data_IF_429992532399
#
_entry.id   IF_429992532399
#
_cell.length_a   1.000
_cell.length_b   1.000
_cell.length_c   1.000
_cell.angle_alpha   90.00
_cell.angle_beta   90.00
_cell.angle_gamma   90.00
#
_symmetry.space_group_name_H-M   'P 1'
#
loop_
_entity.id
_entity.type
_entity.pdbx_description
1 polymer ?
#
# COMPACT_ATOMS: atom_id res chain seq x y z
N UNK A 1 27.19 -52.75 -43.16
CA UNK A 1 27.01 -51.93 -42.04
C UNK A 1 26.86 -50.76 -42.31
N UNK A 2 25.47 -50.40 -41.81
CA UNK A 2 24.65 -48.78 -42.03
C UNK A 2 24.63 -48.43 -40.51
N UNK A 3 25.12 -47.47 -39.97
CA UNK A 3 25.29 -46.94 -38.88
C UNK A 3 23.68 -46.05 -38.78
N UNK A 4 23.44 -46.15 -37.52
CA UNK A 4 22.01 -45.38 -36.96
C UNK A 4 22.83 -44.41 -36.29
N UNK A 5 22.52 -43.05 -36.56
CA UNK A 5 22.77 -41.93 -36.00
C UNK A 5 21.67 -41.30 -34.97
N UNK A 6 21.67 -41.23 -33.84
CA UNK A 6 20.92 -41.27 -33.26
C UNK A 6 20.97 -39.75 -32.56
N UNK A 7 20.05 -38.57 -33.43
CA UNK A 7 20.00 -37.11 -32.63
C UNK A 7 19.02 -37.04 -31.65
N UNK A 8 19.95 -36.48 -30.23
CA UNK A 8 19.68 -36.21 -29.13
C UNK A 8 19.19 -34.89 -29.39
N UNK A 9 17.76 -34.76 -29.14
CA UNK A 9 16.94 -33.37 -28.74
C UNK A 9 17.35 -33.31 -27.59
N UNK A 10 17.82 -31.64 -27.61
CA UNK A 10 17.48 -31.03 -25.99
C UNK A 10 16.86 -30.23 -25.93
N UNK A 11 15.56 -30.87 -25.05
CA UNK A 11 14.64 -29.58 -25.00
C UNK A 11 14.90 -28.53 -23.79
N UNK A 12 14.86 -27.54 -24.25
CA UNK A 12 15.55 -26.63 -23.41
C UNK A 12 14.06 -26.12 -22.70
N UNK A 13 13.77 -26.97 -21.06
CA UNK A 13 12.82 -26.66 -20.18
C UNK A 13 13.14 -25.24 -19.50
N UNK A 14 12.26 -23.94 -20.65
CA UNK A 14 12.34 -22.54 -19.82
C UNK A 14 11.60 -23.00 -18.39
N UNK A 15 12.45 -23.37 -17.36
CA UNK A 15 11.75 -22.69 -16.24
C UNK A 15 12.04 -21.01 -16.22
N UNK A 16 11.14 -20.98 -15.76
CA UNK A 16 10.42 -19.17 -15.41
C UNK A 16 11.43 -19.47 -14.00
N UNK A 17 13.00 -18.08 -14.06
CA UNK A 17 13.42 -17.72 -13.14
C UNK A 17 12.58 -17.17 -12.04
N UNK A 18 11.73 -17.86 -11.29
CA UNK A 18 11.19 -17.23 -10.08
C UNK A 18 12.05 -16.55 -9.12
N UNK A 19 11.79 -15.22 -9.13
CA UNK A 19 13.21 -14.61 -8.17
C UNK A 19 12.97 -15.33 -6.73
N UNK A 20 14.00 -15.70 -6.31
CA UNK A 20 14.09 -16.07 -4.58
C UNK A 20 13.41 -15.53 -3.53
N UNK A 21 11.73 -15.96 -3.62
CA UNK A 21 11.03 -15.15 -2.82
C UNK A 21 11.22 -15.67 -1.31
N UNK A 22 11.64 -14.73 -0.42
CA UNK A 22 11.65 -14.26 0.77
C UNK A 22 10.10 -14.23 1.45
N UNK A 23 10.01 -15.30 2.38
CA UNK A 23 8.98 -14.77 3.11
C UNK A 23 8.90 -13.52 3.94
N UNK A 24 7.31 -12.65 4.01
CA UNK A 24 7.58 -11.76 4.91
C UNK A 24 7.26 -11.84 6.09
N UNK A 25 8.04 -11.42 7.29
CA UNK A 25 8.40 -11.64 8.75
C UNK A 25 6.97 -12.26 9.42
N UNK A 26 5.95 -11.70 8.89
CA UNK A 26 4.02 -12.42 9.36
C UNK A 26 3.66 -13.27 8.53
N UNK A 27 4.09 -13.69 7.34
CA UNK A 27 3.34 -14.37 6.27
C UNK A 27 2.18 -13.57 5.62
N UNK A 28 1.17 -14.64 5.31
CA UNK A 28 0.02 -13.80 4.80
C UNK A 28 -0.89 -13.23 5.94
N UNK A 29 -1.24 -11.72 6.10
CA UNK A 29 -1.77 -10.88 6.50
C UNK A 29 -3.25 -11.08 6.39
N UNK A 30 -3.93 -10.69 7.56
CA UNK A 30 -5.26 -11.00 7.79
C UNK A 30 -5.95 -9.95 8.64
N UNK A 31 -7.16 -9.51 8.38
CA UNK A 31 -7.65 -8.80 9.48
C UNK A 31 -8.90 -9.00 10.41
N UNK A 32 -8.73 -8.95 11.46
CA UNK A 32 -9.38 -9.60 12.80
C UNK A 32 -9.70 -8.84 13.62
N UNK A 33 -11.37 -8.18 13.51
CA UNK A 33 -12.03 -7.38 14.19
C UNK A 33 -11.06 -5.82 13.73
N UNK A 34 -10.44 -5.42 14.64
CA UNK A 34 -9.95 -4.00 14.41
C UNK A 34 -8.52 -4.05 13.77
N UNK A 35 -8.36 -5.20 14.17
CA UNK A 35 -6.23 -5.72 14.45
C UNK A 35 -5.89 -6.01 12.71
N UNK A 36 -4.78 -5.98 12.65
CA UNK A 36 -3.85 -6.43 11.29
C UNK A 36 -3.39 -7.63 12.11
N UNK A 37 -3.75 -9.06 11.21
CA UNK A 37 -3.00 -10.30 12.39
C UNK A 37 -1.75 -11.00 11.14
N UNK A 38 -1.05 -11.98 11.45
CA UNK A 38 -0.20 -12.74 11.30
C UNK A 38 -1.25 -13.53 10.64
N UNK A 39 -0.75 -14.95 9.85
CA UNK A 39 -1.21 -16.01 9.56
C UNK A 39 -1.53 -17.37 10.36
N UNK A 40 -1.78 -16.73 11.59
CA UNK A 40 -1.97 -17.66 12.83
C UNK A 40 -3.32 -16.71 13.56
N UNK A 41 -3.09 -15.98 13.10
CA UNK A 41 -4.75 -14.86 13.89
C UNK A 41 -3.67 -14.07 15.38
N UNK A 42 -2.78 -13.71 15.45
CA UNK A 42 -1.83 -13.05 16.07
C UNK A 42 -1.61 -11.36 15.65
N UNK A 43 -1.97 -10.77 16.66
CA UNK A 43 -1.69 -9.48 16.46
C UNK A 43 -0.34 -8.80 16.20
N UNK A 44 0.16 -7.77 14.98
CA UNK A 44 1.49 -7.65 14.96
C UNK A 44 1.08 -5.69 14.08
N UNK A 45 2.11 -5.52 13.90
CA UNK A 45 2.33 -3.90 13.55
C UNK A 45 3.37 -3.76 12.41
N UNK A 46 2.86 -3.51 11.64
CA UNK A 46 3.97 -2.78 10.47
C UNK A 46 4.49 -1.46 10.81
N UNK A 47 6.02 -1.25 10.54
CA UNK A 47 6.59 -0.02 10.64
C UNK A 47 7.33 0.06 9.87
N UNK A 48 7.11 1.25 8.87
CA UNK A 48 8.40 1.34 7.79
C UNK A 48 8.13 3.03 7.51
N UNK A 49 8.68 2.96 5.89
CA UNK A 49 8.82 4.47 5.59
C UNK A 49 8.44 4.16 4.23
N UNK A 50 7.47 5.84 4.05
CA UNK A 50 7.22 6.25 2.43
C UNK A 50 8.21 6.72 1.55
N UNK A 51 7.82 6.18 0.31
CA UNK A 51 8.70 7.16 -0.62
C UNK A 51 7.89 8.33 -0.64
N UNK A 52 8.29 9.17 -1.22
CA UNK A 52 7.77 10.29 -1.80
C UNK A 52 7.13 9.84 -2.92
N UNK A 53 6.60 10.90 -3.69
CA UNK A 53 5.91 11.02 -5.22
C UNK A 53 7.03 10.20 -5.84
N UNK A 54 6.39 9.43 -6.44
CA UNK A 54 7.16 8.69 -7.73
C UNK A 54 7.87 9.61 -8.54
N UNK A 55 7.21 10.29 -9.26
CA UNK A 55 7.65 11.04 -10.37
C UNK A 55 8.54 12.00 -9.72
N UNK A 56 8.25 12.29 -8.83
CA UNK A 56 9.31 13.65 -7.92
C UNK A 56 10.52 13.08 -7.69
N UNK A 57 10.37 11.87 -6.88
CA UNK A 57 11.76 11.57 -6.33
C UNK A 57 11.74 10.17 -6.80
N UNK A 58 12.31 10.56 -8.33
CA UNK A 58 12.25 8.28 -8.47
C UNK A 58 13.63 7.94 -8.52
N UNK A 59 14.23 8.92 -8.22
CA UNK A 59 15.92 8.22 -7.82
C UNK A 59 15.59 7.62 -6.60
N UNK A 60 14.90 7.03 -5.74
CA UNK A 60 14.71 6.69 -4.64
C UNK A 60 14.12 5.33 -4.84
N UNK A 61 13.53 5.17 -6.20
CA UNK A 61 12.65 3.84 -6.13
C UNK A 61 13.42 2.76 -6.80
N UNK A 62 14.42 2.14 -6.18
CA UNK A 62 15.37 1.09 -6.24
C UNK A 62 16.06 0.28 -5.37
N UNK A 63 16.27 -0.56 -5.34
CA UNK A 63 16.68 -1.91 -4.48
C UNK A 63 18.01 -1.22 -3.52
N UNK A 64 18.28 -0.34 -3.67
CA UNK A 64 19.21 -0.22 -2.43
C UNK A 64 18.88 0.50 -1.61
N UNK A 65 17.58 1.59 -1.75
CA UNK A 65 17.37 2.16 -1.21
C UNK A 65 16.52 1.11 0.46
N UNK A 66 15.76 0.21 -0.35
CA UNK A 66 15.04 -0.85 0.27
C UNK A 66 15.95 -1.55 0.97
N UNK A 67 17.27 -2.11 0.78
CA UNK A 67 18.04 -2.60 1.50
C UNK A 67 18.61 -1.90 3.16
N UNK A 68 18.29 -0.63 2.60
CA UNK A 68 19.07 0.76 3.60
C UNK A 68 17.88 0.69 4.37
N UNK A 69 16.53 0.80 4.03
CA UNK A 69 15.06 0.48 4.57
C UNK A 69 15.15 -0.54 5.70
N UNK A 70 15.41 -2.01 5.07
CA UNK A 70 15.35 -2.51 6.33
C UNK A 70 16.36 -2.86 6.73
N UNK A 71 17.94 -3.07 6.51
CA UNK A 71 18.76 -3.09 6.98
C UNK A 71 19.16 -2.01 8.25
N UNK A 72 19.23 -1.15 7.94
CA UNK A 72 19.45 0.12 8.74
C UNK A 72 18.23 1.06 9.36
N UNK A 73 17.61 0.79 9.08
CA UNK A 73 16.28 1.44 9.91
C UNK A 73 15.04 0.23 10.37
N UNK A 74 15.02 -0.45 10.10
CA UNK A 74 14.70 -1.83 10.62
C UNK A 74 13.36 -2.14 10.19
N UNK A 75 13.21 -1.38 8.74
CA UNK A 75 11.53 -1.39 8.09
C UNK A 75 10.98 -2.58 7.88
N UNK A 76 10.29 -3.25 8.71
CA UNK A 76 9.30 -4.38 7.74
C UNK A 76 8.85 -4.18 6.74
N UNK A 77 7.79 -2.46 6.30
CA UNK A 77 7.09 -2.52 5.31
C UNK A 77 7.55 -1.60 4.88
N UNK A 78 7.57 -1.09 3.18
CA UNK A 78 7.41 0.42 2.43
C UNK A 78 6.55 0.54 1.43
N UNK A 79 6.44 1.89 1.30
CA UNK A 79 4.88 2.34 1.00
C UNK A 79 5.59 3.11 -0.09
N UNK A 80 4.76 2.67 -1.51
CA UNK A 80 5.16 3.22 -3.04
C UNK A 80 3.89 4.20 -3.35
N UNK A 81 4.18 5.58 -3.01
CA UNK A 81 3.48 6.63 -3.62
C UNK A 81 3.62 6.48 -4.76
N UNK A 82 2.49 6.21 -6.06
CA UNK A 82 2.80 5.99 -6.72
C UNK A 82 1.90 7.52 -7.39
N UNK A 83 2.30 9.00 -8.02
CA UNK A 83 1.83 10.11 -8.40
C UNK A 83 1.15 10.05 -9.21
N UNK A 84 -0.18 10.86 -9.79
CA UNK A 84 -0.88 10.47 -10.74
C UNK A 84 -0.82 11.53 -11.96
N UNK A 85 -0.71 12.85 -11.60
CA UNK A 85 -0.45 14.12 -12.19
C UNK A 85 0.59 14.57 -12.38
N UNK A 86 1.43 15.35 -12.66
CA UNK A 86 2.71 16.26 -13.24
C UNK A 86 3.48 15.79 -13.60
N UNK A 87 3.48 14.56 -14.24
CA UNK A 87 4.80 14.10 -14.69
C UNK A 87 4.24 12.54 -14.13
N UNK A 88 3.08 12.06 -13.18
CA UNK A 88 2.52 10.81 -12.69
C UNK A 88 2.31 10.05 -13.93
N UNK A 89 1.64 9.02 -13.00
CA UNK A 89 1.01 7.75 -14.12
C UNK A 89 0.05 8.24 -15.09
N UNK A 90 -0.97 8.76 -15.28
CA UNK A 90 -1.71 9.32 -15.69
C UNK A 90 -1.18 10.39 -17.43
N UNK A 91 0.22 10.82 -17.23
CA UNK A 91 1.45 11.70 -17.95
C UNK A 91 2.15 10.70 -18.66
N UNK A 92 2.52 9.77 -17.60
CA UNK A 92 3.85 8.57 -18.08
C UNK A 92 3.45 7.35 -17.40
N UNK A 93 2.55 6.72 -17.95
CA UNK A 93 2.12 5.50 -17.08
C UNK A 93 2.90 4.13 -17.12
N UNK A 94 4.12 4.31 -18.30
CA UNK A 94 5.09 2.74 -17.99
C UNK A 94 6.45 3.47 -17.33
N UNK A 95 6.45 4.63 -17.13
CA UNK A 95 7.78 5.10 -16.01
C UNK A 95 7.48 5.14 -15.05
N UNK A 96 6.02 5.55 -14.14
CA UNK A 96 5.05 5.32 -13.25
C UNK A 96 5.40 4.07 -12.93
N UNK A 97 4.64 3.33 -13.55
CA UNK A 97 4.44 1.72 -13.60
C UNK A 97 5.77 0.48 -12.66
N UNK A 98 7.05 1.29 -14.07
CA UNK A 98 8.02 0.78 -13.45
C UNK A 98 9.03 1.13 -12.54
N UNK A 99 8.59 2.07 -11.75
CA UNK A 99 9.60 2.53 -10.61
C UNK A 99 8.33 1.80 -9.49
N UNK A 100 7.44 1.96 -9.15
CA UNK A 100 6.36 0.62 -8.31
C UNK A 100 6.57 -0.54 -8.69
N UNK A 101 6.63 -0.82 -9.83
CA UNK A 101 7.29 -2.36 -9.62
C UNK A 101 8.87 -2.75 -8.99
N UNK A 102 9.65 -1.75 -9.30
CA UNK A 102 11.18 -2.34 -9.01
C UNK A 102 10.90 -2.03 -7.20
N UNK A 103 10.01 -1.51 -6.70
CA UNK A 103 9.91 -1.16 -5.05
C UNK A 103 8.95 -2.32 -4.98
N UNK A 104 8.02 -3.23 -5.54
CA UNK A 104 7.53 -4.07 -4.78
C UNK A 104 8.41 -5.53 -5.11
N UNK A 105 9.20 -5.70 -6.21
CA UNK A 105 9.94 -6.72 -6.70
C UNK A 105 11.37 -6.58 -5.30
N UNK A 106 11.56 -5.52 -5.25
CA UNK A 106 12.64 -5.01 -4.25
C UNK A 106 12.60 -5.88 -2.93
N UNK A 107 11.25 -4.98 -2.24
CA UNK A 107 10.25 -5.71 -1.10
C UNK A 107 10.46 -7.18 -1.41
N UNK A 108 9.74 -7.95 -2.26
CA UNK A 108 9.58 -9.44 -2.35
C UNK A 108 10.79 -9.98 -1.93
N UNK A 109 11.78 -9.35 -2.99
CA UNK A 109 13.02 -10.04 -2.50
C UNK A 109 13.97 -9.86 -1.23
N UNK A 110 13.18 -9.11 -0.50
CA UNK A 110 13.86 -8.36 0.88
C UNK A 110 13.30 -8.97 1.71
N UNK A 111 11.99 -9.70 1.79
CA UNK A 111 10.99 -10.11 2.23
C UNK A 111 10.21 -8.65 3.39
N UNK A 112 10.36 -8.43 2.79
CA UNK A 112 9.28 -6.78 3.39
C UNK A 112 7.64 -6.86 2.75
N UNK A 113 7.17 -6.31 3.38
CA UNK A 113 5.95 -6.02 3.08
C UNK A 113 6.01 -4.87 1.76
N UNK A 114 5.15 -4.19 1.11
CA UNK A 114 4.90 -3.15 0.24
C UNK A 114 3.46 -2.96 -0.11
N UNK A 115 3.54 -1.59 0.47
CA UNK A 115 2.30 -0.95 -0.14
C UNK A 115 1.87 -0.03 -1.09
N UNK A 116 1.09 -0.25 -2.20
CA UNK A 116 1.14 -0.15 -3.74
C UNK A 116 -0.27 0.77 -3.36
N UNK A 117 0.30 2.34 -3.38
CA UNK A 117 -0.39 3.63 -3.35
C UNK A 117 -0.76 4.23 -4.44
N UNK A 118 -2.18 4.44 -4.74
CA UNK A 118 -2.81 4.91 -5.68
C UNK A 118 -2.57 6.65 -5.08
N UNK A 119 -1.86 7.57 -5.45
CA UNK A 119 -1.83 8.29 -4.68
C UNK A 119 -2.50 10.09 -5.20
N UNK A 120 -3.39 10.01 -4.89
CA UNK A 120 -4.32 11.34 -4.77
C UNK A 120 -5.08 11.51 -3.87
N UNK A 121 -5.34 12.64 -4.25
CA UNK A 121 -6.15 14.10 -3.03
C UNK A 121 -7.47 13.80 -3.22
N UNK A 122 -8.10 14.34 -4.56
CA UNK A 122 -8.72 15.30 -4.91
C UNK A 122 -10.49 14.56 -5.09
N UNK A 123 -10.31 13.67 -6.24
CA UNK A 123 -11.46 13.04 -6.81
C UNK A 123 -11.29 11.45 -7.47
N UNK A 124 -12.72 11.35 -7.95
CA UNK A 124 -12.61 9.56 -8.64
C UNK A 124 -12.23 9.98 -10.10
N UNK A 125 -11.43 11.35 -10.71
CA UNK A 125 -11.57 11.02 -12.40
C UNK A 125 -10.65 9.92 -13.03
N UNK A 126 -9.66 9.66 -12.44
CA UNK A 126 -8.68 8.47 -12.62
C UNK A 126 -9.16 7.16 -11.92
N UNK A 127 -10.90 6.86 -12.00
CA UNK A 127 -11.28 5.06 -11.76
C UNK A 127 -10.68 4.61 -12.77
N UNK A 128 -10.94 4.90 -13.90
CA UNK A 128 -10.73 3.56 -15.18
C UNK A 128 -9.03 3.51 -14.97
N UNK A 129 -8.53 4.45 -14.66
CA UNK A 129 -7.03 4.21 -14.44
C UNK A 129 -6.77 3.27 -13.10
N UNK A 130 -6.97 3.81 -12.13
CA UNK A 130 -6.84 3.00 -11.29
C UNK A 130 -7.30 1.25 -11.11
N UNK A 131 -8.70 1.40 -11.83
CA UNK A 131 -8.96 -0.23 -12.02
C UNK A 131 -7.50 -0.85 -12.95
N UNK A 132 -7.43 -0.49 -14.22
CA UNK A 132 -6.27 -1.01 -15.17
C UNK A 132 -4.87 -1.05 -14.44
N UNK A 133 -4.83 0.58 -13.46
CA UNK A 133 -3.49 -0.45 -12.77
C UNK A 133 -3.32 -1.56 -11.87
N UNK A 134 -4.45 -0.98 -10.99
CA UNK A 134 -4.75 -2.36 -9.27
C UNK A 134 -4.83 -3.63 -10.39
N UNK A 135 -5.93 -3.80 -11.38
CA UNK A 135 -5.75 -4.95 -12.04
C UNK A 135 -4.36 -5.63 -12.17
N UNK A 136 -3.30 -5.06 -13.24
CA UNK A 136 -2.54 -5.49 -13.11
C UNK A 136 -1.69 -5.68 -12.35
N UNK A 137 -0.97 -4.74 -11.39
CA UNK A 137 -0.67 -5.16 -9.78
C UNK A 137 -1.11 -6.49 -9.27
N UNK A 138 -2.43 -6.48 -9.44
CA UNK A 138 -2.89 -7.92 -8.65
C UNK A 138 -3.11 -9.21 -9.40
N UNK A 139 -2.72 -9.01 -10.68
CA UNK A 139 -2.56 -10.10 -11.55
C UNK A 139 -1.38 -10.94 -11.47
N UNK A 140 -0.32 -10.09 -11.30
CA UNK A 140 1.09 -10.20 -11.52
C UNK A 140 1.69 -10.19 -9.90
N UNK A 141 1.02 -10.04 -9.22
CA UNK A 141 1.83 -9.78 -7.89
C UNK A 141 0.93 -10.47 -6.64
N UNK A 142 -0.52 -10.54 -6.67
CA UNK A 142 -1.95 -11.23 -5.85
C UNK A 142 -1.27 -12.18 -4.91
N UNK A 143 -0.73 -13.07 -5.62
CA UNK A 143 -0.04 -14.46 -5.03
C UNK A 143 1.32 -14.47 -4.15
N UNK A 144 1.40 -12.65 -4.15
CA UNK A 144 2.82 -12.63 -2.84
C UNK A 144 2.11 -11.84 -1.59
N UNK A 145 1.93 -12.64 -0.48
CA UNK A 145 1.52 -12.23 0.67
C UNK A 145 1.92 -10.45 1.05
N UNK A 146 3.10 -10.14 0.19
CA UNK A 146 3.69 -9.20 0.83
C UNK A 146 3.07 -7.91 0.61
N UNK A 147 2.39 -8.24 -0.18
CA UNK A 147 1.59 -6.74 -1.65
C UNK A 147 0.43 -6.66 -0.33
N UNK A 148 0.30 -4.86 0.13
CA UNK A 148 -0.83 -4.18 0.87
C UNK A 148 -1.72 -3.29 -0.74
N UNK A 149 -2.56 -3.18 -1.26
CA UNK A 149 -3.63 -2.29 -2.19
C UNK A 149 -3.85 -1.15 -1.11
N UNK A 150 -2.62 0.11 -1.13
CA UNK A 150 -3.42 1.45 -0.62
C UNK A 150 -4.95 1.87 -2.28
N UNK A 151 -5.86 1.79 -2.30
CA UNK A 151 -6.33 2.20 -3.62
C UNK A 151 -7.22 4.02 -3.77
N UNK A 152 -6.97 4.52 -2.61
CA UNK A 152 -6.92 6.06 -2.32
C UNK A 152 -6.30 6.66 -1.54
N UNK A 153 -5.22 7.02 -1.68
CA UNK A 153 -4.80 8.22 -0.83
C UNK A 153 -5.30 8.90 0.52
N UNK A 154 -6.33 10.54 -0.23
CA UNK A 154 -6.26 11.12 0.39
C UNK A 154 -7.99 11.59 0.26
N UNK A 155 -8.89 10.77 -0.03
CA UNK A 155 -10.15 11.40 -0.50
C UNK A 155 -10.54 13.01 0.47
N UNK A 156 -10.96 13.42 -0.92
CA UNK A 156 -11.93 14.84 -0.01
C UNK A 156 -12.99 15.21 -0.10
N UNK A 157 -13.70 13.45 -0.61
CA UNK A 157 -15.01 13.76 -0.90
C UNK A 157 -15.69 13.02 0.18
N UNK A 158 -16.96 12.61 0.17
CA UNK A 158 -17.91 12.10 1.13
C UNK A 158 -17.77 10.82 1.11
N UNK A 159 -18.18 10.36 2.31
CA UNK A 159 -17.52 8.25 2.46
C UNK A 159 -18.65 7.74 1.38
N UNK A 160 -19.99 8.21 0.58
CA UNK A 160 -20.81 7.28 -0.16
C UNK A 160 -20.06 7.81 -1.67
N UNK A 161 -19.06 8.63 -2.22
CA UNK A 161 -18.56 8.93 -3.12
C UNK A 161 -17.14 7.74 -3.17
N UNK A 162 -16.54 7.67 -1.63
CA UNK A 162 -15.13 6.63 -1.77
C UNK A 162 -15.82 5.02 -1.73
N UNK A 163 -17.00 5.10 -1.10
CA UNK A 163 -17.52 3.44 -1.33
C UNK A 163 -17.48 3.20 -2.81
N UNK A 164 -18.38 3.82 -3.16
CA UNK A 164 -18.75 4.10 -4.94
C UNK A 164 -17.57 3.75 -5.59
N UNK A 165 -16.59 4.26 -5.59
CA UNK A 165 -15.20 4.01 -5.78
C UNK A 165 -14.73 2.90 -5.02
N UNK A 166 -14.57 2.33 -4.31
CA UNK A 166 -14.17 1.28 -3.68
C UNK A 166 -14.85 -0.10 -4.42
N UNK A 167 -16.30 0.08 -4.36
CA UNK A 167 -17.16 -0.95 -5.01
C UNK A 167 -16.71 -1.41 -6.40
N UNK A 168 -15.90 -0.64 -7.25
CA UNK A 168 -15.15 -0.86 -8.47
C UNK A 168 -13.98 -1.36 -8.98
N UNK A 169 -13.29 -0.76 -7.53
CA UNK A 169 -11.57 -1.37 -8.00
C UNK A 169 -11.60 -2.51 -6.86
N UNK A 170 -12.03 -2.63 -5.88
CA UNK A 170 -11.80 -4.06 -4.81
C UNK A 170 -11.90 -5.11 -6.18
N UNK A 171 -13.31 -4.87 -6.63
CA UNK A 171 -13.74 -6.56 -7.13
C UNK A 171 -12.46 -6.96 -8.15
N UNK A 172 -12.07 -6.20 -8.84
CA UNK A 172 -10.59 -5.90 -10.05
C UNK A 172 -9.74 -6.78 -9.31
N UNK A 173 -9.25 -6.63 -8.01
CA UNK A 173 -8.45 -6.75 -7.31
C UNK A 173 -8.67 -7.98 -6.97
N UNK A 174 -9.68 -7.98 -6.18
CA UNK A 174 -10.05 -9.74 -5.73
C UNK A 174 -10.02 -10.99 -6.88
N UNK A 175 -10.53 -10.43 -8.17
CA UNK A 175 -10.51 -11.39 -9.09
C UNK A 175 -9.08 -12.17 -8.91
N UNK A 176 -8.33 -11.26 -8.75
CA UNK A 176 -6.81 -11.78 -9.01
C UNK A 176 -6.10 -12.41 -7.96
N UNK A 177 -6.36 -11.41 -6.59
CA UNK A 177 -5.96 -11.53 -5.32
C UNK A 177 -7.05 -11.27 -4.30
N UNK A 178 -7.21 -12.59 -3.90
CA UNK A 178 -8.77 -13.22 -2.92
C UNK A 178 -8.54 -12.50 -1.37
N UNK A 179 -6.85 -12.35 -0.71
CA UNK A 179 -7.06 -12.02 0.41
C UNK A 179 -5.64 -10.88 1.12
N UNK A 180 -4.81 -10.31 -0.12
CA UNK A 180 -3.90 -9.11 0.50
C UNK A 180 -4.82 -8.25 0.90
N UNK A 181 -4.44 -7.32 1.78
CA UNK A 181 -4.89 -6.50 2.56
C UNK A 181 -4.91 -5.40 1.45
N UNK A 182 -6.53 -4.65 1.79
CA UNK A 182 -6.74 -3.61 1.17
C UNK A 182 -6.92 -2.15 2.58
N UNK A 183 -6.56 -0.96 2.20
CA UNK A 183 -6.10 -0.19 2.81
C UNK A 183 -7.38 1.13 1.64
N UNK A 184 -8.06 1.48 2.29
CA UNK A 184 -9.32 2.18 1.74
C UNK A 184 -8.89 3.93 2.19
N UNK A 185 -8.45 4.88 1.63
CA UNK A 185 -8.48 6.03 2.48
C UNK A 185 -9.79 6.70 2.39
N UNK A 186 -10.15 7.56 3.66
CA UNK A 186 -11.02 8.24 4.34
C UNK A 186 -11.41 9.30 4.35
N UNK A 187 -12.57 10.73 4.19
CA UNK A 187 -12.74 11.40 4.15
C UNK A 187 -12.14 12.13 4.72
N UNK A 188 -12.30 13.54 4.31
CA UNK A 188 -11.12 14.94 4.95
C UNK A 188 -9.79 14.87 4.86
N UNK A 189 -9.29 14.14 3.57
CA UNK A 189 -7.53 13.86 3.52
C UNK A 189 -7.25 12.72 3.94
N UNK A 190 -8.01 11.99 3.74
CA UNK A 190 -7.65 10.53 5.46
C UNK A 190 -7.34 10.71 6.93
N UNK A 191 -8.04 12.17 6.88
CA UNK A 191 -7.79 13.37 8.34
C UNK A 191 -9.45 12.36 9.38
N UNK A 192 -10.25 11.70 8.94
CA UNK A 192 -11.41 11.87 9.28
C UNK A 192 -12.53 13.09 9.29
N UNK A 193 -13.75 12.67 9.23
CA UNK A 193 -14.57 12.19 10.14
C UNK A 193 -14.60 10.10 9.60
N UNK A 194 -14.98 9.73 10.76
CA UNK A 194 -14.90 8.34 10.95
C UNK A 194 -16.67 7.95 10.16
N UNK A 195 -16.86 7.20 9.08
CA UNK A 195 -18.20 6.94 8.84
C UNK A 195 -18.80 5.81 9.86
N UNK A 196 -20.31 5.80 9.88
CA UNK A 196 -20.81 5.18 11.07
C UNK A 196 -20.46 3.73 10.60
N UNK A 197 -20.00 2.71 11.87
CA UNK A 197 -19.84 1.28 11.25
C UNK A 197 -21.17 0.41 10.42
N UNK A 198 -22.04 0.68 10.17
CA UNK A 198 -23.01 0.24 9.56
C UNK A 198 -22.79 0.64 7.63
N UNK A 199 -22.32 1.13 7.82
CA UNK A 199 -21.03 1.84 6.12
C UNK A 199 -20.21 1.21 5.79
N UNK A 200 -19.67 0.14 6.63
CA UNK A 200 -17.92 -0.25 6.22
C UNK A 200 -18.54 -1.07 5.43
N UNK A 201 -17.36 -1.18 4.33
CA UNK A 201 -17.50 -1.89 3.05
C UNK A 201 -17.35 -3.61 3.57
N UNK A 202 -18.32 -3.99 3.19
CA UNK A 202 -18.76 -5.13 3.28
C UNK A 202 -17.54 -6.71 2.07
N UNK A 203 -16.42 -6.24 2.43
CA UNK A 203 -15.07 -7.24 2.35
C UNK A 203 -14.31 -7.31 3.14
N UNK A 204 -14.01 -9.29 2.94
CA UNK A 204 -12.61 -9.25 3.99
C UNK A 204 -11.38 -8.75 3.81
N UNK A 205 -10.18 -8.71 4.82
CA UNK A 205 -9.12 -7.89 4.87
C UNK A 205 -9.25 -6.06 4.12
N UNK A 206 -9.87 -5.12 4.86
CA UNK A 206 -10.03 -4.33 4.45
C UNK A 206 -9.84 -3.31 5.85
N UNK A 207 -8.82 -2.51 5.70
CA UNK A 207 -8.58 -1.60 6.59
C UNK A 207 -8.57 0.32 6.18
N UNK A 208 -8.86 1.17 6.80
CA UNK A 208 -9.06 2.64 6.59
C UNK A 208 -7.98 3.32 6.93
N UNK A 209 -7.79 4.04 6.26
CA UNK A 209 -6.67 5.07 6.85
C UNK A 209 -6.53 5.91 7.29
N UNK A 210 -6.10 6.40 8.24
CA UNK A 210 -5.43 7.63 9.05
C UNK A 210 -4.40 7.91 8.57
N UNK A 211 -4.35 9.52 8.06
CA UNK A 211 -3.30 10.56 8.27
C UNK A 211 -3.03 11.31 9.52
N UNK A 212 -1.90 11.40 9.80
CA UNK A 212 -1.51 12.19 10.89
C UNK A 212 -0.08 13.03 10.60
N UNK A 213 -1.25 14.22 10.54
CA UNK A 213 0.37 15.18 10.45
C UNK A 213 0.05 16.27 11.63
N UNK A 214 0.87 16.84 12.71
CA UNK A 214 0.90 18.21 13.67
C UNK A 214 -0.23 18.90 13.06
N UNK A 215 -0.44 20.01 12.55
CA UNK A 215 -1.06 20.85 12.03
C UNK A 215 -2.25 20.45 11.18
N UNK A 216 -2.16 19.05 10.62
CA UNK A 216 -3.50 18.91 9.21
C UNK A 216 -3.89 17.68 9.16
N UNK A 217 -4.90 16.89 9.04
CA UNK A 217 -5.28 15.79 8.41
C UNK A 217 -5.15 14.99 9.77
N UNK A 218 -6.20 14.90 10.43
CA UNK A 218 -5.98 13.37 11.61
C UNK A 218 -5.39 14.15 12.81
N UNK A 219 -4.74 15.25 12.70
CA UNK A 219 -3.67 15.78 13.59
C UNK A 219 -4.11 16.73 14.89
N UNK A 220 -3.61 17.30 15.02
CA UNK A 220 -3.94 17.80 16.44
C UNK A 220 -2.96 17.19 17.25
N UNK A 221 -3.40 17.43 19.11
CA UNK A 221 -2.36 17.25 20.09
C UNK A 221 -2.49 15.36 19.97
N UNK A 222 -1.24 14.88 20.77
CA UNK A 222 -1.19 13.51 20.78
C UNK A 222 -2.44 13.10 21.23
N UNK A 223 -3.14 13.65 22.05
CA UNK A 223 -4.52 12.99 23.01
C UNK A 223 -5.66 13.07 21.67
N UNK A 224 -5.61 14.26 20.83
CA UNK A 224 -6.91 14.62 19.64
C UNK A 224 -6.64 13.15 18.97
N UNK A 225 -5.51 12.62 18.29
CA UNK A 225 -4.81 11.79 17.55
C UNK A 225 -5.29 10.44 17.80
N UNK A 226 -4.75 10.33 19.24
CA UNK A 226 -5.22 8.95 19.54
C UNK A 226 -6.71 8.75 20.31
N UNK A 227 -7.34 9.62 20.07
CA UNK A 227 -8.93 9.84 20.77
C UNK A 227 -9.79 9.61 19.05
N UNK A 228 -8.99 9.69 18.36
CA UNK A 228 -9.55 9.78 17.08
C UNK A 228 -9.27 8.06 16.21
N UNK A 229 -8.03 7.28 16.73
CA UNK A 229 -7.81 6.02 16.00
C UNK A 229 -9.11 5.41 17.71
N UNK A 230 -8.82 5.73 18.82
CA UNK A 230 -9.49 4.80 19.94
C UNK A 230 -11.05 4.68 19.60
N UNK A 231 -11.30 6.07 19.00
CA UNK A 231 -13.32 6.26 19.01
C UNK A 231 -13.12 5.05 17.41
N UNK A 232 -12.55 4.92 16.90
CA UNK A 232 -12.95 4.21 15.42
C UNK A 232 -12.99 2.72 15.85
N UNK A 233 -11.92 2.48 16.18
CA UNK A 233 -11.38 1.35 17.16
C UNK A 233 -12.26 0.64 17.57
N UNK A 234 -13.04 1.55 18.79
CA UNK A 234 -13.78 0.89 19.28
C UNK A 234 -15.36 0.99 18.75
N UNK A 235 -16.02 1.82 17.53
CA UNK A 235 -16.62 1.30 16.28
C UNK A 235 -16.54 0.04 15.23
N UNK A 236 -15.08 -0.37 15.59
CA UNK A 236 -15.05 -1.97 14.86
C UNK A 236 -14.47 -1.31 13.62
N UNK A 237 -14.14 -0.22 13.36
CA UNK A 237 -13.24 0.13 12.17
C UNK A 237 -11.36 -0.39 12.56
N UNK A 238 -11.14 -0.81 11.47
CA UNK A 238 -9.52 -1.82 11.46
C UNK A 238 -9.09 -0.17 10.98
N UNK A 239 -7.90 0.14 11.48
CA UNK A 239 -7.25 1.39 11.41
C UNK A 239 -5.82 0.69 10.39
N UNK A 240 -5.18 1.77 9.45
CA UNK A 240 -3.79 1.67 8.99
C UNK A 240 -3.18 3.10 8.71
N UNK A 241 -2.37 3.71 9.55
CA UNK A 241 -1.69 4.83 9.47
C UNK A 241 -0.90 4.72 8.00
N UNK A 242 -0.94 4.91 6.72
CA UNK A 242 -0.28 4.42 5.59
C UNK A 242 0.32 5.62 5.39
N UNK A 243 0.31 6.65 6.34
CA UNK A 243 1.66 8.46 6.36
C UNK A 243 1.02 9.03 7.15
N UNK A 244 2.13 9.30 8.28
CA UNK A 244 2.04 10.68 8.83
C UNK A 244 3.24 10.81 8.97
N UNK A 245 3.81 12.36 8.74
CA UNK A 245 4.58 13.42 9.28
C UNK A 245 4.70 13.83 10.51
N UNK A 246 5.98 14.22 10.86
CA UNK A 246 6.39 14.79 11.96
C UNK A 246 6.80 16.45 12.40
N UNK A 247 6.53 17.02 10.48
CA UNK A 247 6.23 18.26 10.49
C UNK A 247 4.78 19.12 10.31
N UNK A 248 5.08 20.38 9.96
CA UNK A 248 3.83 21.14 9.23
C UNK A 248 4.01 20.27 7.82
N UNK A 249 2.75 20.54 7.09
CA UNK A 249 2.74 19.87 5.63
C UNK A 249 3.19 21.21 4.78
N UNK A 250 3.25 22.31 5.61
CA UNK A 250 3.56 23.45 4.91
C UNK A 250 4.86 23.80 5.00
N UNK A 251 5.89 23.71 3.63
CA UNK A 251 7.14 24.27 3.98
C UNK A 251 7.99 25.42 4.85
N UNK A 252 9.28 25.03 5.64
CA UNK A 252 9.36 26.33 6.49
C UNK A 252 9.14 25.96 8.19
N UNK A 253 8.08 25.10 8.03
CA UNK A 253 8.08 25.16 10.16
C UNK A 253 8.39 24.02 10.60
N UNK A 254 8.41 24.31 11.52
CA UNK A 254 9.42 23.47 12.80
C UNK A 254 9.10 22.02 12.93
N UNK A 255 10.19 21.13 12.79
CA UNK A 255 9.78 19.69 13.55
C UNK A 255 9.07 19.74 14.96
N UNK A 256 8.16 18.86 15.00
CA UNK A 256 7.17 18.41 16.55
C UNK A 256 7.72 16.72 16.21
N UNK A 257 9.02 16.94 17.19
CA UNK A 257 8.90 15.41 17.32
C UNK A 257 8.48 15.43 18.71
N UNK A 258 7.94 16.01 19.51
CA UNK A 258 7.04 15.64 20.82
C UNK A 258 6.39 14.94 21.00
N UNK A 259 5.44 15.37 20.05
CA UNK A 259 4.04 15.65 20.27
C UNK A 259 3.74 13.83 19.03
N UNK A 260 4.76 13.49 19.26
CA UNK A 260 4.62 12.06 17.96
C UNK A 260 5.33 10.83 18.60
N UNK A 261 5.93 11.10 19.76
CA UNK A 261 6.51 9.53 20.09
C UNK A 261 6.07 9.00 21.07
N UNK A 262 5.73 7.65 20.74
CA UNK A 262 4.41 6.38 21.20
C UNK A 262 4.53 6.54 22.83
#
# INVERSE_FOLDING_TARGET
MRGKFFYFLFFFCNIPIHLAVVNPPYGQLQVQGTYLTNSSGIPIQLQGISLYFSMWQPQYYNQNVLVSLKNQWNSNVVRAAMGLTNGGYVDNPEYNYGLVKAVIEGAINLGMYVIVDWHITYNVSYTPQAITFFSNISKTYGSYPHIIYEIWNEPTVTWDVIVNYANQVIPVIRANDPNNIIVVGTADGSGGPWFPPSQKLNYNNIMYTLHIYPDVFGGGSQEQVRTKATTAMSNGIPIFVTEYGTGSVWPNETLEVDEMAP
#
